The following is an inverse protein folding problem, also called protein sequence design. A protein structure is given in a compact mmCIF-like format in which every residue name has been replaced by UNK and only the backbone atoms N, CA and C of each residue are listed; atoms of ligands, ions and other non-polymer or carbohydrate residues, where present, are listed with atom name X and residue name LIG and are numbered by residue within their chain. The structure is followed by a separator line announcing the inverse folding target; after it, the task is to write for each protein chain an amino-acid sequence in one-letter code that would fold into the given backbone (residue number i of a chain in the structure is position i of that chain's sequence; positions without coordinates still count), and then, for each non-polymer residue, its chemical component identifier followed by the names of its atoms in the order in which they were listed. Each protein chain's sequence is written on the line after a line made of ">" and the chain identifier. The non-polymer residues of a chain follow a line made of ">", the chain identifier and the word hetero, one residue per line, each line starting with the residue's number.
data_IF_307242123834
#
_entry.id   IF_307242123834
#
_cell.length_a   1.000
_cell.length_b   1.000
_cell.length_c   1.000
_cell.angle_alpha   90.00
_cell.angle_beta   90.00
_cell.angle_gamma   90.00
#
_symmetry.space_group_name_H-M   'P 1'
#
loop_
_entity.id
_entity.type
_entity.pdbx_description
1 polymer ?
#
# COMPACT_ATOMS: atom_id res chain seq x y z
N UNK A 1 7.98 24.02 -1.40
CA UNK A 1 9.42 23.57 -1.66
C UNK A 1 9.87 24.69 -2.96
N UNK A 2 8.97 24.14 -3.99
CA UNK A 2 9.33 25.11 -5.44
C UNK A 2 9.35 26.37 -5.44
N UNK A 3 8.16 26.60 -5.27
CA UNK A 3 7.73 28.16 -4.74
C UNK A 3 9.27 29.40 -4.05
N UNK A 4 9.72 28.26 -2.48
CA UNK A 4 10.47 28.94 -2.22
C UNK A 4 11.76 28.88 -3.06
N UNK A 5 11.98 28.20 -3.69
CA UNK A 5 13.75 28.57 -4.46
C UNK A 5 13.23 29.08 -5.91
N UNK A 6 12.50 29.08 -6.21
CA UNK A 6 12.19 29.90 -7.59
C UNK A 6 11.86 31.44 -7.00
N UNK A 7 11.25 31.75 -6.18
CA UNK A 7 10.76 32.96 -5.83
C UNK A 7 11.39 34.46 -4.42
N UNK A 8 12.18 33.31 -4.08
CA UNK A 8 12.79 33.78 -2.94
C UNK A 8 14.38 33.50 -2.99
N UNK A 9 14.71 32.08 -2.98
CA UNK A 9 16.41 31.76 -3.41
C UNK A 9 17.20 32.53 -4.34
N UNK A 10 16.46 31.81 -5.97
CA UNK A 10 16.80 32.01 -6.75
C UNK A 10 17.31 33.59 -7.69
N UNK A 11 16.28 34.53 -7.33
CA UNK A 11 16.69 35.71 -7.46
C UNK A 11 17.33 36.59 -6.08
N UNK A 12 17.39 35.93 -5.08
CA UNK A 12 18.65 36.58 -4.22
C UNK A 12 19.70 36.20 -4.33
N UNK A 13 20.14 34.97 -4.95
CA UNK A 13 21.84 34.81 -5.75
C UNK A 13 21.72 35.05 -7.44
N UNK A 14 20.99 36.20 -7.72
CA UNK A 14 21.19 35.64 -9.19
C UNK A 14 20.76 34.78 -10.52
N UNK A 15 19.91 33.61 -9.83
CA UNK A 15 20.12 32.43 -10.64
C UNK A 15 19.33 32.45 -11.29
N UNK A 16 19.27 32.35 -12.73
CA UNK A 16 18.29 32.17 -13.64
C UNK A 16 18.01 30.98 -13.59
N UNK A 17 16.53 30.58 -13.14
CA UNK A 17 15.70 29.43 -13.29
C UNK A 17 14.81 29.21 -14.97
N UNK A 18 15.32 28.04 -15.80
CA UNK A 18 14.06 28.22 -16.88
C UNK A 18 13.97 26.25 -16.82
N UNK A 19 12.52 26.84 -16.91
CA UNK A 19 11.44 25.44 -17.20
C UNK A 19 10.93 25.18 -18.54
N UNK A 20 11.66 24.76 -19.30
CA UNK A 20 11.24 24.43 -20.73
C UNK A 20 10.09 23.77 -21.29
N UNK A 21 9.71 22.73 -20.24
CA UNK A 21 7.83 22.54 -20.48
C UNK A 21 7.32 23.19 -20.02
N UNK A 22 7.28 24.36 -19.26
CA UNK A 22 6.05 25.16 -18.59
C UNK A 22 6.32 26.69 -18.94
N UNK A 23 7.28 26.14 -19.94
CA UNK A 23 7.88 27.92 -20.54
C UNK A 23 8.09 29.27 -19.84
N UNK A 24 8.34 28.52 -18.29
CA UNK A 24 8.78 29.66 -17.30
C UNK A 24 10.63 30.16 -17.53
N UNK A 25 11.19 31.28 -18.05
CA UNK A 25 12.38 31.62 -17.93
C UNK A 25 12.56 33.14 -17.05
N UNK A 26 13.11 33.06 -15.77
CA UNK A 26 12.72 34.12 -15.02
C UNK A 26 13.42 35.31 -14.96
N UNK A 27 14.44 35.26 -16.62
CA UNK A 27 14.69 36.67 -16.76
C UNK A 27 13.53 37.34 -17.98
N UNK A 28 12.63 36.75 -18.28
CA UNK A 28 11.15 37.16 -19.02
C UNK A 28 10.44 37.91 -18.43
N UNK A 29 10.23 39.13 -18.42
CA UNK A 29 8.78 39.53 -17.74
C UNK A 29 7.66 39.28 -17.84
N UNK A 30 7.32 38.56 -18.73
CA UNK A 30 6.08 37.39 -18.68
C UNK A 30 6.04 36.24 -17.85
N UNK A 31 6.88 36.73 -16.42
CA UNK A 31 6.89 35.72 -15.50
C UNK A 31 5.57 35.57 -14.77
N UNK A 32 4.76 36.76 -14.77
CA UNK A 32 3.50 37.28 -13.85
C UNK A 32 2.58 35.44 -13.56
N UNK A 33 3.19 34.87 -14.70
CA UNK A 33 2.25 33.71 -14.81
C UNK A 33 2.38 32.41 -13.72
N UNK A 34 3.57 32.40 -13.57
CA UNK A 34 4.82 31.59 -13.12
C UNK A 34 4.29 31.28 -11.45
N UNK A 35 4.29 31.48 -10.65
CA UNK A 35 2.77 32.18 -9.38
C UNK A 35 1.52 31.07 -9.63
N UNK A 36 0.56 32.00 -10.24
CA UNK A 36 -0.46 31.16 -11.04
C UNK A 36 -0.55 29.62 -11.35
N UNK A 37 0.49 29.25 -11.90
CA UNK A 37 0.83 27.78 -12.72
C UNK A 37 1.16 26.92 -11.52
N UNK A 38 2.10 26.90 -10.56
CA UNK A 38 2.10 26.30 -9.32
C UNK A 38 0.90 26.53 -8.33
N UNK A 39 0.19 27.41 -8.14
CA UNK A 39 -1.17 27.70 -7.27
C UNK A 39 -2.25 26.35 -8.14
N UNK A 40 -2.10 26.63 -9.31
CA UNK A 40 -3.18 25.88 -10.01
C UNK A 40 -2.81 23.69 -9.98
N UNK A 41 -1.54 23.89 -10.15
CA UNK A 41 -0.54 22.37 -9.74
C UNK A 41 -0.83 21.88 -8.35
N UNK A 42 -0.92 22.67 -7.32
CA UNK A 42 -1.42 22.64 -6.23
C UNK A 42 -3.11 22.21 -5.82
N UNK A 43 -3.38 22.93 -6.78
CA UNK A 43 -4.86 22.77 -6.41
C UNK A 43 -5.66 21.48 -7.47
N UNK A 44 -4.66 20.68 -8.66
CA UNK A 44 -4.87 19.64 -9.50
C UNK A 44 -4.20 18.53 -8.16
N UNK A 45 -3.20 19.03 -8.17
CA UNK A 45 -2.82 17.70 -6.99
C UNK A 45 -4.12 17.36 -5.66
N UNK A 46 -4.15 18.48 -5.35
CA UNK A 46 -5.03 18.27 -4.24
C UNK A 46 -6.84 17.60 -4.32
N UNK A 47 -6.93 18.41 -5.77
CA UNK A 47 -8.32 17.64 -6.02
C UNK A 47 -8.13 16.29 -6.96
N UNK A 48 -7.34 15.70 -7.16
CA UNK A 48 -6.65 14.12 -7.67
C UNK A 48 -6.76 13.50 -6.37
N UNK A 49 -6.37 13.93 -4.97
CA UNK A 49 -5.95 13.01 -4.00
C UNK A 49 -7.09 13.19 -3.19
N UNK A 50 -8.26 14.24 -3.18
CA UNK A 50 -9.53 13.74 -2.87
C UNK A 50 -10.42 12.88 -3.17
N UNK A 51 -10.29 12.64 -5.21
CA UNK A 51 -10.82 12.46 -5.85
C UNK A 51 -10.71 10.58 -5.45
N UNK A 52 -8.97 9.77 -5.29
CA UNK A 52 -8.99 8.98 -5.41
C UNK A 52 -9.47 8.49 -3.92
N UNK A 53 -9.37 9.48 -2.60
CA UNK A 53 -9.75 8.75 -1.17
C UNK A 53 -11.39 8.37 -1.25
N UNK A 54 -12.15 9.88 -2.11
CA UNK A 54 -13.46 9.11 -2.09
C UNK A 54 -13.87 7.82 -2.78
N UNK A 55 -13.10 7.89 -3.67
CA UNK A 55 -12.90 6.41 -4.58
C UNK A 55 -12.63 5.19 -4.06
N UNK A 56 -12.15 5.31 -3.13
CA UNK A 56 -10.96 4.03 -2.46
C UNK A 56 -12.51 3.94 -1.31
N UNK A 57 -13.06 4.89 -0.35
CA UNK A 57 -13.64 4.73 0.60
C UNK A 57 -15.05 4.20 0.15
N UNK A 58 -15.46 4.52 -1.49
CA UNK A 58 -16.80 3.89 -2.15
C UNK A 58 -16.43 2.86 -2.19
N UNK A 59 -15.34 2.01 -2.84
CA UNK A 59 -14.55 0.64 -2.86
C UNK A 59 -15.43 0.09 -1.87
N UNK A 60 -14.18 0.27 -0.45
CA UNK A 60 -14.77 -0.35 0.43
C UNK A 60 -16.14 -0.15 1.27
N UNK A 61 -16.78 1.02 1.12
CA UNK A 61 -18.40 0.91 1.59
C UNK A 61 -18.96 -0.54 0.53
N UNK A 62 -18.65 -0.68 -0.71
CA UNK A 62 -19.32 -1.33 -0.96
C UNK A 62 -18.36 -3.24 -1.38
N UNK A 63 -17.84 -3.42 -0.03
CA UNK A 63 -17.22 -4.66 0.30
C UNK A 63 -16.16 -4.99 -1.36
N UNK A 64 -15.08 -3.83 -1.81
CA UNK A 64 -14.48 -4.21 -2.61
C UNK A 64 -12.90 -4.13 -1.82
N UNK A 65 -12.02 -5.19 -2.04
CA UNK A 65 -10.65 -5.50 -1.66
C UNK A 65 -10.21 -4.12 -2.36
N UNK A 66 -9.15 -3.21 -1.65
CA UNK A 66 -8.50 -1.90 -2.11
C UNK A 66 -7.10 -2.42 -2.10
N UNK A 67 -6.96 -3.78 -1.47
CA UNK A 67 -5.50 -3.91 -1.24
C UNK A 67 -4.21 -4.39 -2.50
N UNK A 68 -2.91 -4.14 -2.83
CA UNK A 68 -2.52 -4.67 -3.97
C UNK A 68 -2.27 -6.21 -3.89
N UNK A 69 -2.01 -6.90 -2.81
CA UNK A 69 -2.12 -8.11 -2.47
C UNK A 69 -3.46 -8.71 -1.72
N UNK A 70 -3.85 -10.06 -2.09
CA UNK A 70 -5.03 -10.67 -0.99
C UNK A 70 -4.32 -10.88 0.10
N UNK A 71 -4.99 -10.86 1.51
CA UNK A 71 -4.48 -11.40 2.00
C UNK A 71 -3.82 -13.29 2.09
N UNK A 72 -3.32 -13.55 2.89
CA UNK A 72 -3.13 -15.13 2.33
C UNK A 72 -4.08 -15.80 2.92
N UNK A 73 -4.82 -17.30 1.91
CA UNK A 73 -5.51 -18.01 1.97
C UNK A 73 -6.48 -17.10 1.09
N UNK A 74 -6.77 -16.26 0.74
CA UNK A 74 -7.17 -15.45 -0.94
C UNK A 74 -7.00 -15.45 -1.38
N UNK A 75 -7.41 -15.22 -2.93
CA UNK A 75 -6.92 -14.83 -3.95
C UNK A 75 -7.81 -13.63 -5.03
N UNK A 76 -7.52 -13.29 -5.78
CA UNK A 76 -8.11 -12.30 -6.76
C UNK A 76 -9.52 -13.19 -7.55
N UNK A 77 -10.45 -12.49 -7.66
CA UNK A 77 -11.70 -13.24 -8.05
C UNK A 77 -11.20 -13.26 -9.67
N UNK A 78 -11.02 -14.47 -10.77
CA UNK A 78 -11.02 -13.84 -11.91
C UNK A 78 -11.98 -13.30 -12.82
N UNK A 79 -13.32 -13.41 -12.37
CA UNK A 79 -14.36 -12.95 -13.40
C UNK A 79 -15.39 -11.67 -12.68
N UNK A 80 -14.76 -11.48 -10.97
CA UNK A 80 -14.73 -9.99 -10.45
C UNK A 80 -14.05 -8.98 -10.12
N UNK A 81 -13.41 -8.07 -10.43
CA UNK A 81 -12.74 -7.09 -10.03
C UNK A 81 -12.39 -6.89 -8.54
N UNK A 82 -11.79 -6.72 -7.85
CA UNK A 82 -11.66 -6.79 -6.81
C UNK A 82 -12.42 -7.32 -5.40
N UNK A 83 -12.92 -8.62 -6.00
CA UNK A 83 -13.35 -9.14 -4.83
C UNK A 83 -12.63 -10.35 -4.54
N UNK A 84 -12.33 -10.68 -3.47
CA UNK A 84 -11.82 -11.87 -2.61
C UNK A 84 -12.58 -13.30 -2.88
N UNK A 85 -11.77 -14.39 -2.97
CA UNK A 85 -11.99 -15.42 -3.12
C UNK A 85 -11.19 -16.69 -2.26
N UNK A 86 -11.51 -17.66 -1.69
CA UNK A 86 -10.54 -18.67 -1.15
C UNK A 86 -9.49 -19.17 -1.96
N UNK A 87 -8.60 -19.29 -1.43
CA UNK A 87 -7.37 -19.82 -1.79
C UNK A 87 -7.58 -21.28 -0.90
N UNK A 88 -7.84 -22.36 -1.98
CA UNK A 88 -8.17 -23.60 -0.46
C UNK A 88 -6.66 -23.66 -0.53
N UNK A 89 -5.36 -23.92 -0.88
CA UNK A 89 -3.96 -24.83 -0.72
C UNK A 89 -3.48 -23.69 0.26
N UNK A 90 -3.60 -22.10 0.57
CA UNK A 90 -3.33 -21.50 1.54
C UNK A 90 -4.48 -21.35 2.11
N UNK A 91 -5.76 -21.81 2.42
CA UNK A 91 -6.11 -21.48 3.41
C UNK A 91 -6.45 -22.50 4.33
N UNK A 92 -6.26 -23.77 3.37
CA UNK A 92 -5.48 -25.18 4.66
C UNK A 92 -4.55 -24.68 5.69
N UNK A 93 -3.12 -23.48 5.04
CA UNK A 93 -2.69 -23.67 6.03
C UNK A 93 -3.13 -22.48 6.77
N UNK A 94 -3.61 -21.38 6.45
CA UNK A 94 -4.16 -20.55 7.17
C UNK A 94 -5.15 -21.20 8.52
N UNK A 95 -6.10 -22.27 8.45
CA UNK A 95 -6.89 -23.15 9.41
C UNK A 95 -6.01 -23.63 10.63
N UNK A 96 -4.95 -23.88 9.90
CA UNK A 96 -4.04 -24.94 10.60
C UNK A 96 -2.73 -23.94 11.62
N UNK A 97 -2.62 -22.94 11.21
CA UNK A 97 -1.98 -21.92 12.05
C UNK A 97 -2.94 -21.56 13.29
N UNK A 98 -4.60 -20.98 12.53
CA UNK A 98 -5.27 -20.40 13.64
C UNK A 98 -5.64 -22.17 14.87
N UNK A 99 -5.58 -23.14 13.98
CA UNK A 99 -6.39 -24.36 15.53
C UNK A 99 -4.84 -24.74 16.22
N UNK A 100 -3.26 -24.42 15.60
CA UNK A 100 -2.27 -24.51 16.41
C UNK A 100 -2.60 -23.34 17.85
N UNK A 101 -2.64 -22.12 17.14
CA UNK A 101 -3.11 -21.32 17.94
C UNK A 101 -3.70 -21.34 19.27
N UNK A 102 -4.90 -22.13 18.74
CA UNK A 102 -6.14 -22.41 19.87
C UNK A 102 -5.66 -23.77 20.69
N UNK A 103 -4.70 -23.94 20.41
CA UNK A 103 -3.85 -24.97 21.20
C UNK A 103 -2.90 -24.75 22.38
N UNK A 104 -2.69 -23.48 22.16
CA UNK A 104 -1.78 -22.17 22.46
C UNK A 104 -0.20 -22.43 22.49
N UNK A 105 -0.35 -22.72 21.38
CA UNK A 105 1.29 -22.74 20.72
C UNK A 105 1.39 -21.43 20.21
N UNK A 106 2.22 -20.83 20.63
CA UNK A 106 3.45 -19.38 20.15
C UNK A 106 4.08 -19.07 18.56
N UNK A 107 3.56 -18.29 18.27
CA UNK A 107 3.58 -18.40 16.96
C UNK A 107 5.29 -18.57 16.30
N UNK A 108 6.40 -18.75 17.23
CA UNK A 108 7.60 -19.42 17.62
C UNK A 108 7.78 -21.15 16.86
N UNK A 109 6.68 -21.30 17.68
CA UNK A 109 6.63 -22.56 17.64
C UNK A 109 5.74 -23.29 16.45
N UNK A 110 4.99 -22.60 16.08
CA UNK A 110 3.60 -22.81 15.07
C UNK A 110 4.82 -22.68 13.39
N UNK A 111 5.43 -21.90 13.40
CA UNK A 111 6.53 -21.11 12.85
C UNK A 111 7.76 -22.42 12.38
N UNK A 112 7.85 -23.19 13.65
CA UNK A 112 9.12 -23.95 13.30
C UNK A 112 8.21 -25.35 12.60
N UNK A 113 7.03 -26.01 13.49
CA UNK A 113 5.87 -26.82 12.24
C UNK A 113 5.85 -26.54 11.21
N UNK A 114 5.52 -25.49 10.58
CA UNK A 114 5.21 -25.25 9.54
C UNK A 114 6.66 -25.60 8.31
N UNK A 115 7.77 -25.24 9.10
CA UNK A 115 9.42 -25.04 8.44
C UNK A 115 9.51 -26.45 8.23
N UNK A 116 9.52 -27.92 9.30
CA UNK A 116 9.75 -28.84 9.69
C UNK A 116 8.62 -29.84 8.45
N UNK A 117 7.65 -29.90 8.30
CA UNK A 117 6.43 -30.20 7.37
C UNK A 117 6.95 -29.17 5.63
N UNK A 118 7.63 -28.43 5.08
CA UNK A 118 8.23 -28.04 4.17
C UNK A 118 7.06 -26.88 3.82
N UNK A 119 6.41 -26.52 4.57
CA UNK A 119 5.38 -25.65 3.97
C UNK A 119 5.09 -24.46 3.64
N UNK A 120 5.00 -24.20 2.42
CA UNK A 120 5.39 -22.79 1.64
C UNK A 120 5.34 -21.46 2.35
N UNK A 121 5.73 -20.61 2.23
CA UNK A 121 5.28 -18.97 3.20
C UNK A 121 4.45 -18.34 1.80
N UNK A 122 3.87 -17.55 2.15
CA UNK A 122 2.88 -16.52 1.73
C UNK A 122 3.88 -15.84 0.58
N UNK A 123 5.02 -15.65 0.17
CA UNK A 123 5.67 -14.79 -0.90
C UNK A 123 5.77 -16.16 -1.95
N UNK A 124 6.12 -17.00 -1.75
CA UNK A 124 6.01 -18.33 -2.71
C UNK A 124 4.41 -18.55 -3.10
N UNK A 125 3.62 -18.75 -2.54
CA UNK A 125 2.20 -18.66 -3.12
C UNK A 125 1.45 -17.47 -4.10
N UNK A 126 1.84 -16.47 -3.29
CA UNK A 126 1.72 -14.95 -4.45
C UNK A 126 2.79 -15.14 -5.64
N UNK A 127 4.08 -15.89 -5.51
CA UNK A 127 4.88 -15.93 -6.92
C UNK A 127 3.95 -16.85 -8.18
N UNK A 128 3.40 -18.08 -7.18
CA UNK A 128 2.65 -18.91 -8.02
C UNK A 128 1.30 -18.40 -8.74
N UNK A 129 0.69 -17.57 -7.81
CA UNK A 129 -0.44 -16.71 -8.47
C UNK A 129 0.10 -15.20 -9.20
N UNK A 130 1.32 -15.34 -9.55
CA UNK A 130 1.80 -14.13 -10.37
C UNK A 130 1.66 -12.97 -9.76
N UNK A 131 1.59 -13.05 -8.64
CA UNK A 131 1.42 -11.11 -7.55
C UNK A 131 2.68 -10.24 -7.68
N UNK A 132 2.44 -9.60 -8.32
CA UNK A 132 4.25 -9.05 -8.17
C UNK A 132 4.85 -8.86 -7.55
N UNK A 133 3.71 -7.80 -6.86
CA UNK A 133 4.05 -7.00 -5.38
C UNK A 133 5.29 -7.66 -4.32
N UNK A 134 4.72 -9.14 -4.29
CA UNK A 134 5.79 -9.62 -2.98
C UNK A 134 6.84 -10.60 -4.25
N UNK A 135 7.81 -10.26 -3.69
CA UNK A 135 9.35 -11.27 -4.28
C UNK A 135 9.61 -12.24 -3.30
N UNK A 136 9.57 -13.10 -4.00
CA UNK A 136 10.46 -14.73 -3.08
C UNK A 136 11.37 -14.67 -2.42
N UNK A 137 11.62 -15.34 -1.48
CA UNK A 137 12.63 -15.39 -0.65
C UNK A 137 13.29 -16.92 -0.97
N UNK A 138 14.97 -16.62 -0.64
CA UNK A 138 15.89 -17.81 -0.36
C UNK A 138 15.59 -19.02 0.44
N UNK A 139 14.60 -18.75 1.25
CA UNK A 139 14.31 -19.29 2.61
C UNK A 139 12.83 -19.31 2.54
N UNK A 140 12.15 -20.59 0.98
CA UNK A 140 11.00 -20.56 1.37
C UNK A 140 10.38 -21.08 1.84
N UNK A 141 10.58 -22.01 3.17
CA UNK A 141 9.57 -22.86 4.25
C UNK A 141 9.60 -21.95 5.35
N UNK A 142 10.77 -20.70 5.86
CA UNK A 142 11.17 -20.27 6.86
C UNK A 142 9.94 -19.45 7.07
N UNK A 143 9.39 -19.71 8.43
CA UNK A 143 7.87 -18.71 8.74
C UNK A 143 8.53 -17.79 10.12
N UNK A 144 8.89 -16.62 9.79
CA UNK A 144 8.87 -16.36 10.44
C UNK A 144 7.64 -15.77 11.70
N UNK A 145 8.21 -15.55 13.06
CA UNK A 145 7.05 -15.50 14.23
C UNK A 145 6.32 -14.42 13.54
N UNK A 146 6.53 -13.46 13.19
CA UNK A 146 6.21 -11.66 13.12
C UNK A 146 5.06 -12.32 11.94
N UNK A 147 4.94 -12.93 10.89
CA UNK A 147 4.43 -13.26 9.85
C UNK A 147 2.90 -13.97 10.47
N UNK A 148 3.13 -14.83 11.31
CA UNK A 148 2.38 -15.74 11.98
C UNK A 148 1.56 -14.62 13.03
N UNK A 149 2.21 -13.99 13.90
CA UNK A 149 1.44 -13.11 14.34
C UNK A 149 0.56 -12.03 14.04
N UNK A 150 0.95 -11.94 12.66
CA UNK A 150 0.30 -10.66 11.98
C UNK A 150 -1.43 -11.44 11.26
N UNK A 151 -1.15 -12.80 10.94
CA UNK A 151 -2.41 -13.28 10.22
C UNK A 151 -3.05 -13.68 11.43
N UNK A 152 -2.42 -14.31 12.86
CA UNK A 152 -3.56 -14.27 14.43
C UNK A 152 -4.16 -13.28 14.40
N UNK A 153 -3.88 -11.81 14.05
CA UNK A 153 -4.50 -10.64 14.65
C UNK A 153 -4.88 -9.90 13.49
N UNK A 154 -4.97 -10.62 12.12
CA UNK A 154 -5.89 -10.04 11.14
C UNK A 154 -6.84 -10.21 10.99
N UNK A 155 -8.16 -9.01 11.18
CA UNK A 155 -9.54 -8.97 11.06
C UNK A 155 -10.25 -9.61 9.89
N UNK A 156 -9.14 -9.59 8.86
CA UNK A 156 -9.84 -10.09 7.59
C UNK A 156 -10.19 -11.67 7.63
N UNK A 157 -9.49 -12.12 8.45
CA UNK A 157 -9.97 -13.93 8.85
C UNK A 157 -11.11 -14.29 9.35
N UNK A 158 -11.66 -12.33 9.77
CA UNK A 158 -13.40 -13.00 10.03
C UNK A 158 -14.00 -12.81 9.54
N UNK A 159 -13.55 -12.51 8.19
CA UNK A 159 -14.84 -12.40 6.84
C UNK A 159 -14.95 -10.68 6.73
N UNK A 160 -14.09 -10.27 7.53
CA UNK A 160 -14.31 -8.15 7.28
C UNK A 160 -13.27 -8.01 6.57
N UNK A 161 -13.19 -6.77 5.34
CA UNK A 161 -12.76 -6.17 4.44
C UNK A 161 -12.08 -4.98 5.25
N UNK A 162 -11.00 -5.03 5.76
CA UNK A 162 -10.84 -4.00 6.78
C UNK A 162 -9.12 -3.38 5.79
N UNK A 163 -9.78 -1.80 5.27
CA UNK A 163 -9.34 -0.64 4.89
C UNK A 163 -9.03 0.10 5.45
N UNK A 164 -7.80 0.95 4.94
CA UNK A 164 -7.64 2.48 5.28
C UNK A 164 -6.95 2.02 7.19
N UNK A 165 -6.58 1.17 7.14
CA UNK A 165 -5.13 0.97 8.53
C UNK A 165 -4.82 2.13 8.92
N UNK A 166 -3.83 2.72 8.23
CA UNK A 166 -2.91 4.39 8.29
C UNK A 166 -3.27 5.14 7.47
N UNK A 167 -4.46 5.81 7.29
CA UNK A 167 -4.72 6.86 6.46
C UNK A 167 -3.40 8.34 6.21
N UNK A 168 -3.10 8.68 5.22
CA UNK A 168 -2.18 9.85 4.93
C UNK A 168 -3.13 11.05 5.86
N UNK A 169 -2.20 12.06 6.55
CA UNK A 169 -2.46 12.95 7.15
C UNK A 169 -3.65 14.26 5.87
N UNK A 170 -2.38 14.43 5.29
CA UNK A 170 -2.79 15.03 4.10
C UNK A 170 -1.93 14.77 2.67
N UNK A 171 -2.56 15.24 1.29
CA UNK A 171 -1.12 15.27 0.17
C UNK A 171 -0.11 15.97 0.39
N UNK A 172 0.33 16.61 0.71
CA UNK A 172 1.86 17.31 1.21
C UNK A 172 2.62 16.94 2.19
N UNK A 173 1.87 16.14 3.65
CA UNK A 173 2.44 15.49 4.56
C UNK A 173 2.09 14.24 4.05
N UNK A 174 3.24 13.34 3.21
CA UNK A 174 3.25 11.72 3.50
C UNK A 174 3.31 11.75 4.40
N UNK A 175 2.76 12.00 5.64
CA UNK A 175 2.75 10.99 7.07
C UNK A 175 1.71 10.34 7.17
N UNK A 176 1.57 8.83 7.78
CA UNK A 176 0.24 8.19 7.61
C UNK A 176 0.35 7.87 9.38
N UNK A 177 -0.84 8.14 9.80
CA UNK A 177 -1.54 7.95 11.25
C UNK A 177 -1.92 6.90 11.37
N UNK A 178 -2.01 5.62 12.19
CA UNK A 178 -2.61 4.76 12.74
C UNK A 178 -4.16 5.43 12.97
N UNK A 179 -5.39 4.41 11.95
CA UNK A 179 -6.61 4.99 12.59
C UNK A 179 -7.22 4.05 14.23
N UNK A 180 -7.52 4.80 15.02
CA UNK A 180 -8.16 4.23 15.95
C UNK A 180 -9.22 3.07 15.73
#
# INVERSE_FOLDING_TARGET
>A
LTVQYTDIIFPQYDVRFIAVNDGVDTLNDDNDIAPFKNVLNEMYARDISKKQKASMANRRANGLFTGSAPPFGYKFNPDKKHHLVIDEPAAKVVRKIFDLALQGLGGRAIGTILQDEKTPRPSERYAELGIKCVKPTSKPYYWPEQTIRKMLHDQTYTGAIVGNKRPTVSFQLKKRVKSD
#
